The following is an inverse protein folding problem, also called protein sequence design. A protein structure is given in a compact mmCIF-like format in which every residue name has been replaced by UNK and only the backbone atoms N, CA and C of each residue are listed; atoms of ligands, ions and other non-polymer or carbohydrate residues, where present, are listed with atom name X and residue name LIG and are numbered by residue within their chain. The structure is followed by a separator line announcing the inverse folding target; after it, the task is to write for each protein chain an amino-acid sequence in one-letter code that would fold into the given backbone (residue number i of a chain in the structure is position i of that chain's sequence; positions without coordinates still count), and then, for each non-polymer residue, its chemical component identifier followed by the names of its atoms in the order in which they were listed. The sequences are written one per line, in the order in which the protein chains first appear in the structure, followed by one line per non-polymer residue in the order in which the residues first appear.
data_IF_587681520676
#
_entry.id   IF_587681520676
#
_cell.length_a   1.000
_cell.length_b   1.000
_cell.length_c   1.000
_cell.angle_alpha   90.00
_cell.angle_beta   90.00
_cell.angle_gamma   90.00
#
_symmetry.space_group_name_H-M   'P 1'
#
loop_
_entity.id
_entity.type
_entity.pdbx_description
1 polymer ?
#
# COMPACT_ATOMS: atom_id res chain seq x y z
N UNK A 1 11.11 4.50 -20.20
CA UNK A 1 12.24 3.37 -19.77
C UNK A 1 12.34 3.33 -18.66
N UNK A 2 11.25 2.08 -18.02
CA UNK A 2 11.46 1.67 -16.85
C UNK A 2 11.82 0.37 -16.55
N UNK A 3 12.74 -0.45 -16.56
CA UNK A 3 13.11 -2.17 -16.68
C UNK A 3 12.28 -2.62 -15.37
N UNK A 4 11.30 -3.76 -15.58
CA UNK A 4 10.77 -4.40 -14.91
C UNK A 4 11.74 -5.71 -15.01
N UNK A 5 12.32 -5.71 -13.56
CA UNK A 5 12.83 -7.13 -13.18
C UNK A 5 12.41 -7.67 -12.64
N UNK A 6 12.27 -9.11 -12.91
CA UNK A 6 11.50 -9.97 -12.84
C UNK A 6 12.02 -10.80 -11.14
N UNK A 7 11.54 -11.12 -10.62
CA UNK A 7 12.12 -11.85 -9.06
C UNK A 7 11.62 -13.78 -9.46
N UNK A 8 12.73 -13.74 -9.90
CA UNK A 8 13.04 -15.49 -9.98
C UNK A 8 12.82 -16.58 -8.57
N UNK A 9 12.18 -16.96 -8.36
CA UNK A 9 11.98 -17.87 -6.88
C UNK A 9 13.13 -19.20 -7.04
N UNK A 10 14.38 -19.00 -7.15
CA UNK A 10 15.39 -19.60 -7.02
C UNK A 10 14.85 -20.49 -5.54
N UNK A 11 14.76 -21.51 -5.79
CA UNK A 11 14.82 -22.69 -4.30
C UNK A 11 16.32 -22.82 -3.92
N UNK A 12 17.12 -22.15 -3.32
CA UNK A 12 18.42 -22.31 -3.24
C UNK A 12 18.38 -23.30 -1.55
N UNK A 13 18.53 -25.00 -1.90
CA UNK A 13 18.94 -25.75 -1.00
C UNK A 13 20.08 -25.36 -0.13
N UNK A 14 20.04 -24.62 0.88
CA UNK A 14 21.53 -24.46 1.61
C UNK A 14 22.29 -25.85 1.74
N UNK A 15 23.59 -25.85 0.64
CA UNK A 15 24.47 -26.85 0.42
C UNK A 15 25.36 -26.85 2.43
N UNK A 16 25.10 -27.95 2.97
CA UNK A 16 25.48 -28.33 4.35
C UNK A 16 27.01 -28.20 4.23
N UNK A 17 27.59 -26.87 4.41
CA UNK A 17 29.38 -27.22 4.71
C UNK A 17 29.98 -27.96 5.63
N UNK A 18 30.58 -28.86 5.79
CA UNK A 18 31.24 -29.34 6.43
C UNK A 18 31.75 -28.56 8.13
N UNK A 19 31.53 -28.47 8.56
CA UNK A 19 32.01 -27.61 9.72
C UNK A 19 32.37 -28.35 10.70
N UNK A 20 33.83 -28.44 10.22
CA UNK A 20 35.00 -29.48 11.16
C UNK A 20 34.77 -28.90 12.62
N UNK A 21 34.14 -30.22 13.29
CA UNK A 21 34.17 -30.30 15.06
C UNK A 21 35.17 -30.89 15.18
N UNK A 22 36.39 -30.36 15.87
CA UNK A 22 37.77 -30.70 16.37
C UNK A 22 37.30 -32.07 17.32
N UNK A 23 37.81 -33.20 16.74
CA UNK A 23 37.99 -34.70 17.88
C UNK A 23 38.57 -34.52 18.87
N UNK A 24 37.22 -34.58 19.70
CA UNK A 24 37.35 -34.81 21.23
C UNK A 24 38.52 -36.03 21.45
N UNK A 25 39.77 -35.45 21.87
CA UNK A 25 40.49 -36.66 22.41
C UNK A 25 39.77 -37.78 23.16
N UNK A 26 39.58 -38.63 22.82
CA UNK A 26 39.34 -40.20 23.21
C UNK A 26 40.61 -40.94 23.95
N UNK A 27 40.42 -40.91 25.05
CA UNK A 27 41.61 -41.42 25.95
C UNK A 27 41.50 -42.76 25.64
N UNK A 28 42.59 -43.59 24.75
CA UNK A 28 42.41 -44.92 24.75
C UNK A 28 43.17 -45.47 26.06
N UNK A 29 42.31 -46.06 26.11
CA UNK A 29 42.67 -47.01 27.47
C UNK A 29 43.47 -48.15 26.90
N UNK A 30 44.34 -48.52 26.86
CA UNK A 30 45.67 -49.42 26.18
C UNK A 30 45.16 -50.81 27.42
N UNK A 31 44.36 -51.89 27.21
CA UNK A 31 44.42 -53.02 28.50
C UNK A 31 45.37 -53.83 27.40
N UNK A 32 46.55 -53.59 27.94
CA UNK A 32 47.90 -54.50 27.54
C UNK A 32 47.72 -55.83 28.18
N UNK A 33 47.36 -57.23 27.19
CA UNK A 33 47.30 -58.46 27.65
C UNK A 33 48.73 -58.61 27.33
N UNK A 34 49.31 -59.10 28.79
CA UNK A 34 50.79 -59.79 28.85
C UNK A 34 50.25 -61.43 28.61
N UNK A 35 50.80 -61.84 27.79
CA UNK A 35 51.20 -63.25 27.63
C UNK A 35 52.55 -64.08 28.40
N UNK A 36 52.55 -64.40 29.00
CA UNK A 36 53.58 -65.07 29.91
C UNK A 36 54.05 -66.11 29.27
N UNK A 37 54.90 -66.52 28.37
CA UNK A 37 55.51 -67.37 27.86
C UNK A 37 56.37 -68.57 29.09
N UNK A 38 55.82 -69.63 29.83
CA UNK A 38 57.08 -70.62 30.47
C UNK A 38 56.65 -71.82 29.90
N UNK A 39 57.70 -72.60 29.28
CA UNK A 39 57.61 -74.10 29.33
C UNK A 39 58.07 -75.08 30.08
N UNK A 40 57.50 -75.88 30.81
CA UNK A 40 57.78 -77.47 31.23
C UNK A 40 56.76 -78.15 31.98
N UNK A 41 55.95 -79.35 30.81
CA UNK A 41 55.76 -80.02 32.24
C UNK A 41 54.42 -81.64 32.41
N UNK A 42 54.10 -81.59 31.95
CA UNK A 42 53.15 -83.05 31.84
C UNK A 42 51.67 -83.14 32.25
N UNK A 43 50.89 -83.07 31.61
CA UNK A 43 49.39 -84.40 31.59
C UNK A 43 48.53 -83.63 32.41
N UNK A 44 47.53 -83.59 31.78
CA UNK A 44 46.15 -83.53 31.85
C UNK A 44 45.26 -82.15 32.25
N UNK A 45 44.44 -81.91 31.58
CA UNK A 45 42.65 -81.20 31.44
C UNK A 45 43.01 -79.65 31.52
N UNK A 46 41.96 -79.08 30.17
CA UNK A 46 41.45 -78.41 30.00
C UNK A 46 42.22 -77.35 29.11
N UNK A 47 41.53 -78.07 27.62
CA UNK A 47 41.77 -76.68 26.64
C UNK A 47 41.53 -75.36 27.39
N UNK A 48 41.78 -74.02 26.50
CA UNK A 48 41.19 -73.28 26.88
C UNK A 48 39.63 -73.34 26.12
N UNK A 49 38.27 -73.24 26.95
CA UNK A 49 37.46 -73.40 26.75
C UNK A 49 37.19 -72.61 25.04
N UNK A 50 36.97 -73.05 24.11
CA UNK A 50 36.46 -72.43 22.98
C UNK A 50 35.14 -72.09 23.17
N UNK A 51 34.99 -70.51 23.22
CA UNK A 51 33.66 -70.30 23.78
C UNK A 51 32.89 -70.61 22.31
N UNK A 52 31.81 -70.95 23.22
CA UNK A 52 30.99 -71.53 21.78
C UNK A 52 30.03 -70.86 20.70
N UNK A 53 30.81 -70.72 19.22
CA UNK A 53 31.08 -69.69 18.12
C UNK A 53 28.81 -69.23 18.13
N UNK A 54 28.31 -70.12 18.54
CA UNK A 54 27.03 -69.75 18.42
C UNK A 54 26.05 -68.28 19.18
N UNK A 55 27.17 -68.50 20.66
CA UNK A 55 27.47 -67.08 21.75
C UNK A 55 27.70 -66.30 21.56
N UNK A 56 29.13 -66.57 21.09
CA UNK A 56 29.31 -65.36 20.38
C UNK A 56 29.10 -64.31 19.19
N UNK A 57 28.25 -64.75 18.58
CA UNK A 57 27.57 -64.56 17.26
C UNK A 57 26.20 -64.22 17.62
N UNK A 58 25.68 -64.56 18.52
CA UNK A 58 24.53 -63.92 19.79
C UNK A 58 24.72 -62.39 19.99
N UNK A 59 25.93 -62.77 20.87
CA UNK A 59 26.36 -61.82 21.63
C UNK A 59 26.64 -60.32 20.83
N UNK A 60 27.43 -60.59 19.51
CA UNK A 60 27.86 -59.87 18.48
C UNK A 60 26.29 -59.22 17.77
N UNK A 61 25.14 -59.75 17.57
CA UNK A 61 23.96 -59.63 17.06
C UNK A 61 23.26 -58.53 18.24
N UNK A 62 23.36 -58.76 19.03
CA UNK A 62 22.98 -58.10 20.72
C UNK A 62 23.43 -56.77 20.83
N UNK A 63 25.17 -56.53 20.71
CA UNK A 63 25.96 -55.31 20.63
C UNK A 63 25.35 -54.22 19.50
N UNK A 64 25.49 -55.00 18.32
CA UNK A 64 24.81 -54.72 16.90
C UNK A 64 23.71 -53.59 17.01
N UNK A 65 22.49 -54.90 17.89
CA UNK A 65 21.00 -54.12 18.30
C UNK A 65 21.40 -53.11 18.80
N UNK A 66 21.70 -53.07 19.91
CA UNK A 66 21.85 -51.93 21.02
C UNK A 66 22.54 -51.18 20.53
N UNK A 67 23.90 -51.21 19.52
CA UNK A 67 24.45 -49.73 19.28
C UNK A 67 23.40 -49.10 17.76
N UNK A 68 22.91 -49.68 17.48
CA UNK A 68 21.60 -49.28 16.21
C UNK A 68 20.73 -48.81 16.77
N UNK A 69 19.83 -49.45 18.33
CA UNK A 69 19.25 -48.79 19.43
C UNK A 69 19.90 -47.34 19.58
N UNK A 70 20.86 -47.20 20.11
CA UNK A 70 21.71 -45.72 20.93
C UNK A 70 21.62 -44.79 19.70
N UNK A 71 22.15 -45.00 18.49
CA UNK A 71 21.95 -44.15 17.20
C UNK A 71 20.82 -43.58 16.57
N UNK A 72 19.44 -44.85 17.08
CA UNK A 72 18.34 -43.95 16.53
C UNK A 72 18.11 -43.16 17.55
N UNK A 73 18.09 -43.46 18.51
CA UNK A 73 17.41 -42.47 19.70
C UNK A 73 18.03 -41.14 19.67
N UNK A 74 19.19 -41.07 19.22
CA UNK A 74 20.29 -40.13 19.27
C UNK A 74 19.98 -39.08 18.06
N UNK A 75 19.67 -39.88 17.05
CA UNK A 75 18.86 -39.05 16.40
C UNK A 75 17.56 -38.70 15.97
N UNK A 76 16.82 -39.47 16.45
CA UNK A 76 15.24 -38.95 17.08
C UNK A 76 15.58 -37.78 17.93
N UNK A 77 16.28 -37.58 18.96
CA UNK A 77 16.45 -36.41 19.69
C UNK A 77 16.77 -35.26 19.01
N UNK A 78 17.64 -34.99 18.54
CA UNK A 78 18.20 -34.49 17.46
C UNK A 78 17.37 -33.97 17.16
N UNK A 79 16.44 -34.76 16.19
CA UNK A 79 15.44 -34.20 15.34
C UNK A 79 14.42 -33.62 16.19
N UNK A 80 14.07 -33.83 17.02
CA UNK A 80 12.95 -33.60 17.95
C UNK A 80 13.49 -32.21 18.09
N UNK A 81 14.75 -31.79 19.37
CA UNK A 81 14.76 -30.54 19.34
C UNK A 81 15.14 -29.76 18.61
N UNK A 82 15.56 -29.91 17.57
CA UNK A 82 15.18 -28.82 16.07
C UNK A 82 14.17 -28.54 15.67
N UNK A 83 13.12 -29.65 15.56
CA UNK A 83 12.01 -29.00 15.54
C UNK A 83 11.42 -28.36 16.37
N UNK A 84 11.70 -28.82 17.87
CA UNK A 84 10.79 -27.74 18.47
C UNK A 84 11.81 -26.00 18.69
N UNK A 85 13.06 -26.48 18.39
CA UNK A 85 13.73 -25.31 18.07
C UNK A 85 13.29 -23.92 16.67
N UNK A 86 12.84 -24.97 15.70
CA UNK A 86 12.39 -24.32 14.75
C UNK A 86 10.91 -23.34 15.18
N UNK A 87 10.04 -24.57 15.15
CA UNK A 87 8.74 -23.83 16.02
C UNK A 87 8.80 -22.48 16.94
N UNK A 88 9.40 -22.97 17.72
CA UNK A 88 9.94 -21.26 18.75
C UNK A 88 10.68 -20.37 18.38
N UNK A 89 11.21 -20.47 17.42
CA UNK A 89 12.22 -19.63 16.50
C UNK A 89 10.92 -18.77 15.51
N UNK A 90 10.20 -19.52 14.96
CA UNK A 90 9.25 -19.55 14.06
C UNK A 90 8.72 -18.45 14.47
N UNK A 91 7.65 -19.24 15.86
CA UNK A 91 6.86 -17.89 16.79
C UNK A 91 6.93 -17.11 17.34
N UNK A 92 8.28 -16.94 17.47
CA UNK A 92 9.29 -16.12 17.92
C UNK A 92 9.55 -14.70 16.57
N UNK A 93 9.57 -15.68 15.49
CA UNK A 93 9.43 -14.17 14.46
C UNK A 93 8.13 -13.70 13.65
N UNK A 94 7.03 -14.60 13.95
CA UNK A 94 5.36 -14.09 13.83
C UNK A 94 5.36 -13.41 14.53
N UNK A 95 5.72 -13.15 16.37
CA UNK A 95 5.25 -12.24 17.17
C UNK A 95 5.87 -10.91 16.97
N UNK A 96 7.29 -11.33 16.29
CA UNK A 96 8.34 -9.44 16.05
C UNK A 96 7.21 -9.32 15.27
N UNK A 97 7.16 -9.70 13.19
CA UNK A 97 6.50 -8.78 12.66
C UNK A 97 4.97 -8.42 12.71
N UNK A 98 4.02 -9.42 14.14
CA UNK A 98 3.25 -8.75 14.19
C UNK A 98 3.23 -7.48 15.27
N UNK A 99 4.36 -7.53 16.31
CA UNK A 99 4.37 -6.60 17.16
C UNK A 99 5.20 -5.07 15.89
N UNK A 100 5.91 -5.67 15.02
CA UNK A 100 6.30 -4.42 14.20
C UNK A 100 5.46 -3.93 13.41
N UNK A 101 4.24 -4.93 12.95
CA UNK A 101 3.30 -3.99 12.11
C UNK A 101 2.07 -2.88 12.27
N UNK A 102 2.18 -3.92 13.96
CA UNK A 102 1.05 -3.12 15.22
C UNK A 102 1.75 -1.64 14.90
N UNK A 103 3.33 -1.81 15.81
CA UNK A 103 4.07 -0.30 15.50
C UNK A 103 3.88 0.99 14.44
N UNK A 104 3.85 0.12 13.34
CA UNK A 104 4.25 0.84 12.25
C UNK A 104 2.19 1.14 12.01
N UNK A 105 1.47 0.30 11.73
CA UNK A 105 0.26 0.93 11.62
C UNK A 105 -0.41 2.21 12.73
N UNK A 106 -0.05 1.65 14.19
CA UNK A 106 0.13 3.14 15.02
C UNK A 106 0.76 4.87 14.93
N UNK A 107 2.07 4.41 14.15
CA UNK A 107 2.64 5.56 13.68
C UNK A 107 2.11 6.05 13.00
N UNK A 108 1.80 5.83 11.60
CA UNK A 108 0.86 5.85 10.27
C UNK A 108 -0.56 6.57 10.87
N UNK A 109 -1.01 5.84 11.69
CA UNK A 109 -2.29 6.76 12.49
C UNK A 109 -2.31 7.71 12.95
N UNK A 110 -1.17 7.88 14.19
CA UNK A 110 -1.05 9.36 14.56
C UNK A 110 -0.48 10.45 13.42
N UNK A 111 0.32 9.74 12.67
CA UNK A 111 0.65 11.16 11.55
C UNK A 111 -0.62 11.53 10.60
N UNK A 112 -1.50 10.25 10.45
CA UNK A 112 -3.03 10.41 9.74
C UNK A 112 -3.85 11.82 10.90
N UNK A 113 -3.50 11.21 12.20
CA UNK A 113 -4.39 11.99 12.64
C UNK A 113 -3.89 13.75 12.64
N UNK A 114 -2.88 13.87 13.08
CA UNK A 114 -2.30 14.74 12.94
C UNK A 114 -2.33 15.62 11.83
N UNK A 115 -2.23 15.31 11.14
CA UNK A 115 -2.39 16.27 9.70
C UNK A 115 -4.17 16.32 9.42
N UNK A 116 -4.85 15.40 9.98
CA UNK A 116 -6.60 15.94 9.81
C UNK A 116 -6.83 17.48 10.76
N UNK A 117 -6.10 16.90 12.02
CA UNK A 117 -6.20 18.25 13.12
C UNK A 117 -5.72 19.16 12.71
N UNK A 118 -4.34 19.42 11.79
CA UNK A 118 -4.03 20.42 11.28
C UNK A 118 -4.87 21.08 10.18
N UNK A 119 -4.97 19.99 9.17
CA UNK A 119 -6.58 20.66 8.27
C UNK A 119 -7.75 21.14 9.00
N UNK A 120 -8.13 20.18 9.77
CA UNK A 120 -9.16 21.37 10.74
C UNK A 120 -9.45 21.92 11.06
N UNK A 121 -8.23 22.41 12.14
CA UNK A 121 -7.67 24.01 12.79
C UNK A 121 -7.32 24.89 11.15
N UNK A 122 -6.92 24.57 10.25
CA UNK A 122 -6.98 25.63 8.85
C UNK A 122 -8.26 25.93 8.65
N UNK A 123 -8.86 25.06 8.67
CA UNK A 123 -10.25 24.77 8.10
C UNK A 123 -11.56 26.16 8.95
N UNK A 124 -11.14 25.45 10.39
CA UNK A 124 -12.10 26.66 11.76
C UNK A 124 -11.00 28.37 11.43
N UNK A 125 -10.07 28.70 11.46
CA UNK A 125 -9.40 30.02 11.18
C UNK A 125 -10.39 30.66 9.93
N UNK A 126 -10.17 29.41 8.82
CA UNK A 126 -10.62 30.19 7.48
C UNK A 126 -12.46 30.59 7.62
N UNK A 127 -12.84 29.54 8.41
CA UNK A 127 -14.38 30.03 8.73
C UNK A 127 -14.46 31.23 9.64
N UNK A 128 -13.96 31.24 10.45
CA UNK A 128 -13.77 32.41 11.51
C UNK A 128 -13.42 33.68 10.86
N UNK A 129 -12.90 33.70 9.79
CA UNK A 129 -12.28 34.72 8.97
C UNK A 129 -13.19 35.12 8.10
N UNK A 130 -14.18 34.72 7.79
CA UNK A 130 -14.60 34.79 6.24
C UNK A 130 -16.52 34.83 7.04
N UNK A 131 -16.53 34.53 8.32
CA UNK A 131 -17.68 35.02 8.90
C UNK A 131 -16.98 36.43 9.73
N UNK A 132 -16.22 36.92 9.79
CA UNK A 132 -15.48 38.56 9.65
C UNK A 132 -15.23 39.29 8.87
N UNK A 133 -15.15 38.60 7.85
CA UNK A 133 -15.15 39.46 6.35
C UNK A 133 -16.73 39.39 5.85
N UNK A 134 -17.74 38.34 6.09
CA UNK A 134 -19.28 38.80 6.14
C UNK A 134 -19.97 39.80 7.08
N UNK A 135 -19.62 40.16 8.23
CA UNK A 135 -19.73 40.97 8.94
C UNK A 135 -19.42 41.92 8.95
N UNK A 136 -18.24 42.23 8.12
CA UNK A 136 -17.77 43.60 7.88
C UNK A 136 -18.55 43.80 6.63
N UNK A 137 -19.14 43.31 5.86
CA UNK A 137 -19.46 43.58 4.19
C UNK A 137 -20.99 43.88 4.51
N UNK A 138 -21.54 43.65 5.77
CA UNK A 138 -22.85 43.27 6.31
C UNK A 138 -22.97 44.88 6.89
N UNK A 139 -22.06 45.41 7.60
CA UNK A 139 -22.03 46.76 7.78
C UNK A 139 -21.77 47.86 6.93
N UNK A 140 -21.03 47.80 5.40
CA UNK A 140 -20.70 48.64 5.00
C UNK A 140 -22.14 48.19 3.99
N UNK A 141 -22.82 47.48 3.68
CA UNK A 141 -24.22 47.32 3.17
C UNK A 141 -25.30 48.28 3.90
N UNK A 142 -25.06 48.11 5.25
CA UNK A 142 -25.96 48.97 6.10
C UNK A 142 -25.52 50.53 5.81
N UNK A 143 -24.37 50.85 6.08
CA UNK A 143 -23.89 52.20 5.72
C UNK A 143 -24.37 52.89 3.94
N UNK A 144 -24.54 51.78 3.32
CA UNK A 144 -24.37 52.21 1.82
C UNK A 144 -26.55 52.49 2.22
N UNK A 145 -27.04 51.55 2.21
CA UNK A 145 -28.41 51.70 2.26
C UNK A 145 -29.24 52.90 3.33
N UNK A 146 -28.47 53.54 4.67
CA UNK A 146 -28.49 54.23 5.10
C UNK A 146 -28.19 55.92 4.00
N UNK A 147 -26.78 55.62 3.44
CA UNK A 147 -26.26 56.57 2.43
C UNK A 147 -27.75 56.93 1.05
N UNK A 148 -28.05 55.69 1.04
CA UNK A 148 -29.39 55.58 -0.68
C UNK A 148 -30.52 56.64 0.37
N UNK A 149 -30.95 55.81 0.97
CA UNK A 149 -31.96 56.71 1.78
C UNK A 149 -32.33 58.53 2.73
N UNK A 150 -31.23 58.57 2.69
CA UNK A 150 -30.86 59.78 2.55
C UNK A 150 -30.60 60.49 1.24
N UNK A 151 -29.67 60.48 0.39
CA UNK A 151 -29.79 60.83 -0.95
C UNK A 151 -31.11 60.63 -1.76
N UNK A 152 -32.33 59.57 -1.49
CA UNK A 152 -33.55 60.04 -2.38
C UNK A 152 -34.28 60.61 -1.45
N UNK A 153 -34.10 61.16 0.02
CA UNK A 153 -35.00 61.88 1.01
C UNK A 153 -34.57 63.19 0.08
N UNK A 154 -33.04 63.18 -0.27
CA UNK A 154 -32.70 64.83 -0.03
C UNK A 154 -32.47 65.10 -1.71
N UNK A 155 -33.32 64.35 -2.53
CA UNK A 155 -34.01 64.58 -4.15
C UNK A 155 -32.64 64.66 -4.62
N UNK A 156 -31.26 63.73 -4.55
CA UNK A 156 -29.71 64.00 -5.13
C UNK A 156 -30.01 63.20 -6.45
N UNK A 157 -30.55 62.16 -6.10
CA UNK A 157 -30.49 61.10 -7.43
C UNK A 157 -30.90 61.58 -8.59
N UNK A 158 -32.22 62.65 -8.55
CA UNK A 158 -32.38 63.17 -10.08
C UNK A 158 -31.34 64.53 -10.72
N UNK A 159 -30.65 65.14 -9.69
CA UNK A 159 -29.75 66.37 -9.80
C UNK A 159 -28.74 65.60 -10.30
N UNK A 160 -27.98 64.40 -10.42
CA UNK A 160 -27.35 64.03 -11.20
C UNK A 160 -27.62 63.43 -12.28
N UNK A 161 -28.97 63.11 -12.75
CA UNK A 161 -29.50 62.61 -13.55
C UNK A 161 -29.54 63.91 -14.68
N UNK A 162 -30.32 65.11 -14.96
CA UNK A 162 -30.35 65.94 -15.17
C UNK A 162 -28.91 66.95 -15.29
N UNK A 163 -27.74 66.78 -14.80
CA UNK A 163 -26.61 66.93 -15.03
C UNK A 163 -26.26 66.10 -16.27
N UNK A 164 -26.76 66.00 -17.10
CA UNK A 164 -26.04 65.79 -18.79
C UNK A 164 -25.13 66.67 -19.16
N UNK A 165 -23.62 66.63 -18.72
CA UNK A 165 -22.23 67.19 -19.68
C UNK A 165 -22.02 66.47 -20.10
N UNK A 166 -22.09 67.14 -21.40
CA UNK A 166 -21.64 66.75 -22.76
C UNK A 166 -20.35 65.66 -22.63
N UNK A 167 -20.26 64.17 -22.80
CA UNK A 167 -19.47 63.50 -22.35
C UNK A 167 -18.09 64.14 -23.39
N UNK A 168 -16.93 64.40 -22.93
CA UNK A 168 -15.87 64.14 -23.66
C UNK A 168 -15.42 63.32 -24.14
N UNK A 169 -14.74 63.29 -25.56
CA UNK A 169 -14.92 61.87 -26.29
C UNK A 169 -13.93 60.85 -25.85
N UNK A 170 -13.77 60.91 -24.42
CA UNK A 170 -12.33 60.10 -23.90
C UNK A 170 -13.32 59.33 -23.02
N UNK A 171 -14.50 59.56 -22.56
CA UNK A 171 -16.16 58.49 -21.52
C UNK A 171 -16.96 57.71 -22.90
N UNK A 172 -16.49 58.09 -23.85
CA UNK A 172 -17.23 57.55 -25.36
C UNK A 172 -16.26 56.15 -25.27
N UNK A 173 -15.16 56.30 -25.43
CA UNK A 173 -13.98 55.53 -25.63
C UNK A 173 -13.92 54.44 -24.39
N UNK A 174 -14.35 55.44 -22.91
CA UNK A 174 -14.16 53.99 -21.63
C UNK A 174 -15.89 53.43 -21.98
N UNK A 175 -17.05 53.73 -21.90
CA UNK A 175 -18.19 53.22 -22.65
C UNK A 175 -18.12 51.96 -23.81
N UNK A 176 -17.24 52.01 -24.42
CA UNK A 176 -16.64 51.18 -25.68
C UNK A 176 -15.42 50.25 -24.80
N UNK A 177 -14.66 50.91 -24.18
CA UNK A 177 -14.10 49.99 -23.53
C UNK A 177 -14.65 48.83 -22.22
N UNK A 178 -15.48 49.58 -21.41
CA UNK A 178 -16.31 48.80 -20.67
C UNK A 178 -17.55 47.76 -21.45
N UNK A 179 -17.92 48.14 -22.75
CA UNK A 179 -18.65 47.27 -24.13
C UNK A 179 -17.54 46.12 -24.26
N UNK A 180 -16.43 46.72 -24.81
CA UNK A 180 -15.71 45.57 -25.40
C UNK A 180 -15.02 44.47 -23.84
N UNK A 181 -14.75 44.92 -23.01
CA UNK A 181 -14.46 44.53 -21.48
C UNK A 181 -15.74 43.06 -20.90
N UNK A 182 -17.10 43.77 -21.17
CA UNK A 182 -18.01 42.73 -21.01
C UNK A 182 -17.82 42.00 -22.44
N UNK A 183 -17.81 42.11 -23.63
CA UNK A 183 -17.71 41.00 -24.51
C UNK A 183 -16.65 40.09 -24.45
N UNK A 184 -15.27 41.02 -23.84
CA UNK A 184 -14.39 39.87 -23.41
C UNK A 184 -14.87 39.30 -21.95
N UNK A 185 -15.41 39.29 -20.52
CA UNK A 185 -16.07 38.38 -20.16
C UNK A 185 -16.81 37.66 -20.39
N UNK A 186 -17.51 37.39 -21.53
CA UNK A 186 -18.69 36.76 -22.15
C UNK A 186 -17.69 36.04 -22.86
N UNK A 187 -16.49 36.12 -23.31
CA UNK A 187 -15.61 35.66 -24.40
C UNK A 187 -14.85 34.47 -23.48
N UNK A 188 -14.66 34.75 -21.96
CA UNK A 188 -14.26 34.19 -21.21
C UNK A 188 -14.66 33.42 -20.65
N UNK A 189 -16.00 33.58 -20.06
CA UNK A 189 -16.97 32.42 -19.69
C UNK A 189 -17.09 31.52 -20.81
N UNK A 190 -17.33 31.85 -22.47
CA UNK A 190 -17.91 30.79 -23.24
C UNK A 190 -16.29 30.28 -23.74
N UNK A 191 -15.01 30.59 -23.12
CA UNK A 191 -13.69 30.04 -23.03
C UNK A 191 -14.01 28.91 -22.26
N UNK A 192 -14.04 29.60 -20.72
CA UNK A 192 -14.21 28.45 -19.72
C UNK A 192 -14.88 27.37 -19.89
N UNK A 193 -16.27 27.51 -20.51
CA UNK A 193 -17.11 26.19 -20.87
C UNK A 193 -16.85 25.38 -22.04
N UNK A 194 -16.11 26.00 -22.87
CA UNK A 194 -14.97 25.06 -23.70
C UNK A 194 -13.88 24.29 -22.81
N UNK A 195 -13.30 24.72 -21.77
CA UNK A 195 -12.53 24.32 -21.23
C UNK A 195 -13.32 23.03 -20.52
N UNK A 196 -14.37 22.76 -20.11
CA UNK A 196 -14.91 21.70 -19.42
C UNK A 196 -15.21 20.85 -20.74
N UNK A 197 -15.72 21.45 -21.73
CA UNK A 197 -16.06 20.17 -22.79
C UNK A 197 -14.68 19.06 -23.20
N UNK A 198 -13.22 19.83 -22.67
CA UNK A 198 -12.47 19.00 -22.90
C UNK A 198 -11.87 17.88 -22.09
N UNK A 199 -12.36 18.20 -20.85
CA UNK A 199 -12.23 17.11 -20.02
C UNK A 199 -13.54 16.01 -20.00
N UNK A 200 -14.06 16.02 -20.37
CA UNK A 200 -15.21 15.48 -20.38
C UNK A 200 -15.21 14.27 -21.78
N UNK A 201 -14.88 14.90 -22.88
CA UNK A 201 -14.58 14.30 -23.72
C UNK A 201 -13.37 13.53 -24.15
N UNK A 202 -12.48 13.88 -23.10
CA UNK A 202 -11.30 12.61 -22.83
C UNK A 202 -12.13 11.14 -22.43
N UNK A 203 -13.07 11.84 -21.02
CA UNK A 203 -13.54 10.38 -20.49
C UNK A 203 -14.17 9.61 -21.60
N UNK A 204 -14.95 10.58 -22.41
CA UNK A 204 -15.61 9.72 -23.69
C UNK A 204 -14.64 8.63 -24.44
N UNK A 205 -13.61 9.28 -24.65
CA UNK A 205 -12.76 8.75 -25.75
C UNK A 205 -11.82 7.33 -24.49
N UNK A 206 -11.98 7.65 -24.01
CA UNK A 206 -10.77 6.39 -22.84
C UNK A 206 -12.20 5.21 -23.06
N UNK A 207 -13.85 6.00 -22.90
CA UNK A 207 -14.80 5.12 -22.67
C UNK A 207 -14.57 4.04 -23.72
N UNK A 208 -15.07 4.51 -24.94
CA UNK A 208 -14.73 4.01 -26.46
C UNK A 208 -13.73 3.25 -26.19
N UNK A 209 -12.29 3.52 -26.38
CA UNK A 209 -11.16 2.56 -26.40
C UNK A 209 -11.57 1.51 -25.54
N UNK A 210 -11.64 1.71 -24.45
CA UNK A 210 -11.89 0.91 -23.20
C UNK A 210 -12.99 -0.35 -23.75
N UNK A 211 -13.84 0.12 -23.84
CA UNK A 211 -14.99 -0.76 -24.24
C UNK A 211 -14.97 -1.33 -25.63
N UNK A 212 -14.15 -1.17 -26.56
CA UNK A 212 -13.96 -1.63 -28.08
C UNK A 212 -13.29 -3.24 -27.04
N UNK A 213 -11.86 -2.78 -26.44
CA UNK A 213 -11.10 -3.58 -25.70
C UNK A 213 -11.29 -4.44 -25.15
N UNK A 214 -12.88 -4.30 -24.29
CA UNK A 214 -13.93 -5.30 -23.88
C UNK A 214 -14.14 -6.02 -24.67
N UNK A 215 -14.71 -5.38 -25.66
CA UNK A 215 -15.64 -6.45 -26.79
C UNK A 215 -14.68 -7.31 -27.49
N UNK A 216 -13.02 -6.90 -27.78
CA UNK A 216 -11.93 -7.88 -28.75
C UNK A 216 -12.21 -8.90 -27.95
N UNK A 217 -11.53 -8.78 -26.41
CA UNK A 217 -10.99 -9.78 -25.96
C UNK A 217 -12.60 -10.39 -25.27
N UNK A 218 -13.36 -10.05 -25.29
CA UNK A 218 -14.46 -11.51 -25.31
C UNK A 218 -14.82 -12.34 -26.33
N UNK A 219 -14.57 -11.57 -27.24
CA UNK A 219 -14.95 -12.30 -28.92
C UNK A 219 -13.61 -13.20 -29.63
N UNK A 220 -12.72 -12.03 -29.71
CA UNK A 220 -11.66 -12.37 -30.35
C UNK A 220 -10.45 -13.31 -29.97
N UNK A 221 -10.57 -13.88 -28.62
CA UNK A 221 -9.95 -15.08 -27.74
C UNK A 221 -10.59 -16.09 -27.63
N UNK A 222 -10.50 -17.10 -27.42
CA UNK A 222 -11.00 -18.85 -27.26
C UNK A 222 -10.95 -18.86 -25.44
N UNK A 223 -9.51 -18.60 -24.84
CA UNK A 223 -9.44 -18.51 -24.05
C UNK A 223 -9.40 -17.14 -23.22
N UNK A 224 -10.80 -16.77 -22.51
CA UNK A 224 -11.40 -16.10 -21.66
C UNK A 224 -10.80 -15.78 -20.30
N UNK A 225 -9.84 -15.10 -20.04
CA UNK A 225 -9.33 -15.01 -18.66
C UNK A 225 -10.54 -14.25 -18.24
N UNK A 226 -11.25 -14.46 -17.23
CA UNK A 226 -12.63 -13.62 -16.38
C UNK A 226 -11.64 -13.11 -15.86
N UNK A 227 -10.49 -13.27 -15.24
CA UNK A 227 -9.79 -12.34 -13.85
C UNK A 227 -9.94 -11.19 -14.69
N UNK A 228 -8.95 -11.12 -15.35
CA UNK A 228 -8.79 -10.13 -17.18
C UNK A 228 -9.89 -9.04 -17.50
N UNK A 229 -11.05 -9.81 -17.68
CA UNK A 229 -12.57 -9.01 -18.43
C UNK A 229 -12.76 -8.45 -16.87
N UNK A 230 -12.96 -9.33 -15.86
CA UNK A 230 -13.75 -8.74 -14.69
C UNK A 230 -12.30 -7.50 -14.24
N UNK A 231 -11.49 -7.43 -14.24
CA UNK A 231 -10.81 -6.44 -13.72
C UNK A 231 -10.82 -5.04 -14.67
N UNK A 232 -11.10 -5.20 -16.29
CA UNK A 232 -11.13 -4.61 -17.31
C UNK A 232 -12.44 -3.33 -16.95
N UNK A 233 -13.52 -4.54 -16.81
CA UNK A 233 -14.63 -4.28 -16.53
C UNK A 233 -14.91 -3.46 -15.14
N UNK A 234 -14.35 -3.79 -14.57
CA UNK A 234 -14.09 -2.38 -12.93
C UNK A 234 -14.01 -1.79 -13.39
N UNK A 235 -12.71 -1.40 -14.05
CA UNK A 235 -12.32 0.13 -14.38
C UNK A 235 -13.15 0.88 -14.93
N UNK A 236 -13.98 0.12 -15.82
CA UNK A 236 -14.66 0.82 -16.84
C UNK A 236 -16.05 1.07 -16.23
N UNK A 237 -16.69 0.45 -15.14
CA UNK A 237 -17.31 1.14 -14.31
C UNK A 237 -16.74 2.23 -13.29
N UNK A 238 -15.92 2.25 -12.87
CA UNK A 238 -15.27 3.53 -12.39
C UNK A 238 -15.20 4.57 -12.94
N UNK A 239 -14.85 4.61 -14.31
CA UNK A 239 -14.88 5.79 -15.44
C UNK A 239 -16.41 5.86 -15.92
N UNK A 240 -16.86 5.27 -15.61
CA UNK A 240 -18.70 5.25 -16.03
C UNK A 240 -19.04 6.11 -14.72
N UNK A 241 -18.59 6.47 -13.19
CA UNK A 241 -18.84 6.86 -12.25
C UNK A 241 -18.23 8.01 -12.32
N UNK A 242 -17.10 8.55 -12.70
CA UNK A 242 -16.09 9.35 -12.81
C UNK A 242 -16.78 10.60 -13.93
N UNK A 243 -17.43 9.73 -14.98
CA UNK A 243 -18.12 10.24 -16.03
C UNK A 243 -19.33 11.19 -15.48
N UNK A 244 -20.40 10.09 -14.96
CA UNK A 244 -22.05 10.57 -14.43
C UNK A 244 -21.07 11.60 -13.59
N UNK A 245 -20.36 11.68 -12.61
CA UNK A 245 -20.33 12.60 -11.40
C UNK A 245 -19.95 14.05 -11.77
N UNK A 246 -18.55 14.19 -12.93
CA UNK A 246 -18.60 15.09 -13.69
C UNK A 246 -19.65 15.78 -14.45
N UNK A 247 -20.13 14.74 -15.00
CA UNK A 247 -21.82 15.38 -15.45
C UNK A 247 -22.89 16.21 -14.54
N UNK A 248 -22.79 16.01 -13.19
CA UNK A 248 -23.75 15.78 -12.29
C UNK A 248 -23.50 17.38 -11.88
N UNK A 249 -21.88 17.28 -11.55
CA UNK A 249 -21.60 18.58 -11.02
C UNK A 249 -21.76 19.79 -11.67
N UNK A 250 -21.38 19.21 -13.64
CA UNK A 250 -21.91 20.29 -14.61
C UNK A 250 -23.37 20.78 -15.18
N UNK A 251 -24.50 19.93 -14.50
CA UNK A 251 -26.20 19.88 -14.46
C UNK A 251 -26.48 21.13 -13.47
N UNK A 252 -25.77 21.01 -11.93
CA UNK A 252 -26.12 21.70 -11.27
C UNK A 252 -25.64 22.99 -11.43
N UNK A 253 -24.58 23.08 -11.93
CA UNK A 253 -23.95 24.47 -12.47
C UNK A 253 -24.92 25.45 -13.48
N UNK A 254 -25.86 24.58 -13.86
CA UNK A 254 -26.78 25.13 -15.25
C UNK A 254 -27.80 25.56 -14.28
N UNK A 255 -28.83 24.90 -13.35
CA UNK A 255 -29.89 25.11 -12.88
C UNK A 255 -29.51 26.20 -11.86
N UNK A 256 -28.58 26.13 -10.54
CA UNK A 256 -28.41 27.75 -10.21
C UNK A 256 -28.31 28.90 -10.91
N UNK A 257 -28.50 29.18 -12.46
CA UNK A 257 -28.25 30.13 -13.19
C UNK A 257 -29.76 30.59 -13.52
N UNK A 258 -30.64 29.53 -13.85
CA UNK A 258 -31.94 29.85 -14.07
C UNK A 258 -33.02 30.45 -12.69
N UNK A 259 -32.72 30.75 -11.77
CA UNK A 259 -33.73 31.31 -11.03
C UNK A 259 -32.95 32.38 -10.60
N UNK A 260 -32.43 32.79 -11.00
CA UNK A 260 -31.64 34.80 -10.87
C UNK A 260 -32.14 35.40 -12.18
#
# INVERSE_FOLDING_TARGET
MSILKAIQPSLHLPNPSPTQRKTSRNRRRSVSCFCSSNDAGRADSSSPSEGDKRKQELLARIAMLQAQKVRLTDFLDERSAFLTQFAEDANAEFDQIGENALKELDEASARIMEKLEIRAQAFEEAADVNRQEIEKNDRVLEEFEDQIERDRNEGLFFKNLKEKRPAPKDKEAEAKMNAKMEARKLEEATRRKAGLKVRSNIYLALMTVLGFTIVNAVVATPEVEWRKVAALGLIFAGLVAQFIYEKSLSSETEETKKED
#
